data_IF_387692371928
#
_entry.id   IF_387692371928
#
_cell.length_a   1.000
_cell.length_b   1.000
_cell.length_c   1.000
_cell.angle_alpha   90.00
_cell.angle_beta   90.00
_cell.angle_gamma   90.00
#
_symmetry.space_group_name_H-M   'P 1'
#
loop_
_entity.id
_entity.type
_entity.pdbx_description
1 polymer ?
#
# COMPACT_ATOMS: atom_id res chain seq x y z
N UNK A 1 -7.33 11.17 -23.26
CA UNK A 1 -5.67 11.54 -22.76
C UNK A 1 -5.44 9.68 -22.39
N UNK A 2 -4.86 9.01 -22.82
CA UNK A 2 -4.54 8.15 -22.22
C UNK A 2 -3.42 8.03 -21.23
N UNK A 3 -3.81 7.54 -19.95
CA UNK A 3 -2.95 7.37 -18.70
C UNK A 3 -1.21 7.12 -18.93
N UNK A 4 -0.81 7.86 -18.75
CA UNK A 4 0.80 7.49 -19.20
C UNK A 4 0.99 5.85 -18.09
N UNK A 5 1.85 5.19 -18.99
CA UNK A 5 1.96 4.00 -18.32
C UNK A 5 3.71 4.04 -17.14
N UNK A 6 3.04 3.75 -16.03
CA UNK A 6 4.61 4.22 -15.22
C UNK A 6 5.63 2.94 -15.63
N UNK A 7 6.81 3.64 -16.10
CA UNK A 7 8.49 2.99 -16.06
C UNK A 7 8.91 3.27 -14.98
N UNK A 8 10.26 2.30 -14.56
CA UNK A 8 11.37 3.00 -14.13
C UNK A 8 11.81 4.81 -13.90
N UNK A 9 11.84 5.17 -15.17
CA UNK A 9 12.21 6.49 -15.24
C UNK A 9 11.25 7.45 -15.36
N UNK A 10 9.73 7.23 -14.86
CA UNK A 10 9.18 7.81 -14.61
C UNK A 10 8.93 8.61 -13.49
N UNK A 11 9.80 7.58 -12.46
CA UNK A 11 9.91 8.44 -10.79
C UNK A 11 11.57 8.35 -10.64
N UNK A 12 11.91 9.54 -9.74
CA UNK A 12 12.99 9.32 -9.13
C UNK A 12 13.16 7.83 -8.05
N UNK A 13 13.98 7.06 -8.32
CA UNK A 13 14.07 5.26 -7.85
C UNK A 13 15.29 5.21 -6.94
N UNK A 14 15.38 4.33 -5.80
CA UNK A 14 16.43 3.46 -5.26
C UNK A 14 16.74 2.38 -6.05
N UNK A 15 17.81 1.59 -6.16
CA UNK A 15 17.31 0.42 -6.67
C UNK A 15 16.87 -1.00 -5.73
N UNK A 16 16.36 -1.85 -6.15
CA UNK A 16 14.97 -2.93 -5.27
C UNK A 16 16.74 -3.29 -4.03
N UNK A 17 16.20 -3.54 -3.05
CA UNK A 17 17.23 -3.61 -1.74
C UNK A 17 17.76 -4.65 -1.99
N UNK A 18 18.98 -4.90 -1.28
CA UNK A 18 19.39 -6.65 -1.24
C UNK A 18 19.17 -6.97 0.49
N UNK A 19 18.50 -6.46 1.10
CA UNK A 19 17.78 -7.28 2.47
C UNK A 19 16.73 -7.50 2.33
N UNK A 20 16.33 -8.53 1.55
CA UNK A 20 14.59 -8.98 1.54
C UNK A 20 14.08 -10.37 2.16
N UNK A 21 13.13 -10.16 2.52
CA UNK A 21 12.57 -11.40 3.07
C UNK A 21 11.38 -11.64 2.60
N UNK A 22 10.93 -13.17 2.18
CA UNK A 22 10.26 -13.79 1.46
C UNK A 22 8.61 -12.94 2.75
N UNK A 23 7.81 -12.87 1.42
CA UNK A 23 6.42 -11.82 2.11
C UNK A 23 5.57 -13.11 2.17
N UNK A 24 5.63 -14.18 1.19
CA UNK A 24 4.49 -15.42 1.05
C UNK A 24 3.00 -14.76 0.48
N UNK A 25 2.97 -13.91 -0.10
CA UNK A 25 2.04 -12.36 -0.66
C UNK A 25 1.50 -13.63 -2.09
N UNK A 26 0.56 -14.78 -2.09
CA UNK A 26 0.25 -15.29 -3.73
C UNK A 26 -1.10 -14.75 -3.62
N UNK A 27 -1.58 -14.30 -4.91
CA UNK A 27 -2.93 -14.34 -5.21
C UNK A 27 -2.77 -14.68 -6.88
N UNK A 28 -3.92 -14.13 -7.58
CA UNK A 28 -4.58 -14.64 -9.02
C UNK A 28 -5.10 -13.90 -9.33
N UNK A 29 -4.77 -13.22 -10.13
CA UNK A 29 -5.92 -12.04 -11.08
C UNK A 29 -5.94 -12.75 -12.56
N UNK A 30 -7.14 -11.93 -13.22
CA UNK A 30 -7.70 -11.93 -14.39
C UNK A 30 -6.67 -11.51 -15.23
N UNK A 31 -6.75 -11.55 -16.34
CA UNK A 31 -5.84 -11.13 -17.60
C UNK A 31 -6.35 -9.31 -17.61
N UNK A 32 -7.34 -9.32 -17.45
CA UNK A 32 -8.09 -7.75 -17.36
C UNK A 32 -7.18 -7.30 -16.37
N UNK A 33 -7.34 -7.58 -15.37
CA UNK A 33 -7.06 -6.89 -13.74
C UNK A 33 -5.44 -6.93 -14.12
N UNK A 34 -4.38 -7.95 -14.71
CA UNK A 34 -2.98 -8.25 -15.03
C UNK A 34 -2.60 -6.82 -15.90
N UNK A 35 -3.59 -6.41 -16.40
CA UNK A 35 -3.48 -5.42 -17.63
C UNK A 35 -3.81 -4.10 -17.17
N UNK A 36 -4.61 -3.64 -16.15
CA UNK A 36 -4.54 -2.40 -15.23
C UNK A 36 -3.24 -2.19 -14.11
N UNK A 37 -2.69 -3.65 -13.70
CA UNK A 37 -1.45 -3.84 -12.58
C UNK A 37 -0.08 -3.25 -13.38
N UNK A 38 -0.34 -3.26 -14.66
CA UNK A 38 0.72 -3.46 -15.51
C UNK A 38 0.83 -1.80 -15.67
N UNK A 39 0.03 -1.45 -15.71
CA UNK A 39 -0.16 0.45 -15.98
C UNK A 39 0.41 0.62 -14.42
N UNK A 40 0.57 0.42 -13.56
CA UNK A 40 1.40 0.82 -12.43
C UNK A 40 0.38 2.37 -12.10
N UNK A 41 1.26 3.04 -10.93
CA UNK A 41 1.16 4.20 -10.06
C UNK A 41 1.87 5.05 -10.28
N UNK A 42 2.02 6.31 -11.16
CA UNK A 42 2.72 7.76 -10.79
C UNK A 42 1.91 8.28 -10.02
N UNK A 43 2.71 8.93 -8.86
CA UNK A 43 2.21 10.01 -8.02
C UNK A 43 2.33 11.08 -8.37
N UNK A 44 0.95 12.30 -8.51
CA UNK A 44 0.65 13.39 -9.02
C UNK A 44 1.06 14.52 -8.17
N UNK A 45 0.31 14.03 -6.61
CA UNK A 45 0.70 14.95 -5.76
C UNK A 45 1.88 14.75 -4.60
N UNK A 46 2.23 15.31 -3.66
CA UNK A 46 3.09 15.19 -2.26
C UNK A 46 2.40 14.29 -1.43
N UNK A 47 1.21 14.06 -1.49
CA UNK A 47 0.32 13.09 -0.44
C UNK A 47 0.32 11.96 -1.04
N UNK A 48 0.46 11.67 -2.33
CA UNK A 48 0.86 10.17 -3.13
C UNK A 48 2.05 9.33 -2.57
N UNK A 49 1.81 8.45 -1.94
CA UNK A 49 3.27 7.76 -1.19
C UNK A 49 4.06 7.09 -1.86
N UNK A 50 3.66 6.36 -3.22
CA UNK A 50 3.48 5.00 -3.78
C UNK A 50 4.04 5.66 -4.85
N UNK A 51 5.04 5.09 -5.91
CA UNK A 51 5.04 5.00 -7.45
C UNK A 51 5.17 3.41 -7.31
N UNK A 52 4.38 3.07 -8.11
CA UNK A 52 4.64 1.64 -8.74
C UNK A 52 5.14 1.50 -10.07
N UNK A 53 5.64 0.38 -10.29
CA UNK A 53 5.63 0.77 -12.00
C UNK A 53 5.94 -1.42 -12.32
N UNK A 54 5.45 -1.77 -13.18
CA UNK A 54 5.72 -3.03 -13.57
C UNK A 54 7.12 -2.64 -15.08
N UNK A 55 8.05 -4.02 -14.24
CA UNK A 55 9.15 -4.10 -15.60
C UNK A 55 9.43 -6.03 -15.38
N UNK A 56 8.51 -6.35 -16.14
CA UNK A 56 8.62 -7.58 -16.59
C UNK A 56 10.38 -8.69 -15.76
N UNK A 57 10.00 -9.59 -15.40
CA UNK A 57 8.15 -10.57 -14.27
C UNK A 57 7.58 -9.73 -13.39
N UNK A 58 8.58 -8.64 -12.65
CA UNK A 58 8.47 -7.77 -11.47
C UNK A 58 7.24 -6.99 -11.58
N UNK A 59 6.60 -6.73 -10.36
CA UNK A 59 6.01 -4.88 -10.03
C UNK A 59 6.77 -4.93 -8.79
N UNK A 60 7.36 -3.71 -9.08
CA UNK A 60 8.03 -2.61 -7.52
C UNK A 60 7.29 -1.80 -6.79
N UNK A 61 7.52 -1.69 -5.77
CA UNK A 61 6.27 -1.03 -5.13
C UNK A 61 7.28 0.17 -4.13
N UNK A 62 7.41 1.56 -4.74
CA UNK A 62 8.63 2.26 -4.07
C UNK A 62 7.62 3.62 -3.23
N UNK A 63 8.44 3.95 -2.04
CA UNK A 63 8.26 5.29 -1.90
C UNK A 63 8.46 6.35 -2.85
N UNK A 64 7.19 7.27 -2.81
CA UNK A 64 7.66 8.52 -3.74
C UNK A 64 8.77 9.70 -3.16
N UNK A 65 8.67 9.87 -2.08
CA UNK A 65 9.30 10.66 -1.23
C UNK A 65 10.68 10.13 -1.68
N UNK A 66 11.07 9.14 -1.56
CA UNK A 66 12.60 8.92 -1.43
C UNK A 66 13.07 7.63 -1.97
N UNK A 67 12.41 7.40 -2.70
CA UNK A 67 12.53 6.47 -4.12
C UNK A 67 12.55 4.88 -4.07
N UNK A 68 12.61 4.69 -2.39
CA UNK A 68 13.37 3.39 -1.58
C UNK A 68 11.72 2.45 -2.34
N UNK A 69 12.41 1.44 -2.49
CA UNK A 69 11.48 -0.18 -3.12
C UNK A 69 11.70 -0.91 -1.66
N UNK A 70 10.29 -0.78 -1.41
CA UNK A 70 9.47 -1.74 0.09
C UNK A 70 9.07 -3.06 -0.39
N UNK A 71 8.20 -3.21 -1.65
CA UNK A 71 7.90 -4.77 -2.18
C UNK A 71 8.29 -4.56 -3.51
N UNK A 72 8.50 -6.13 -3.68
CA UNK A 72 8.07 -6.91 -5.29
C UNK A 72 7.37 -7.82 -5.10
N UNK A 73 6.51 -8.55 -6.51
CA UNK A 73 5.75 -9.15 -6.88
C UNK A 73 6.06 -9.95 -8.02
N UNK A 74 6.75 -10.56 -8.07
CA UNK A 74 6.59 -11.60 -9.04
C UNK A 74 5.50 -12.34 -9.72
N UNK A 75 4.90 -12.37 -11.17
CA UNK A 75 3.97 -12.18 -11.52
C UNK A 75 4.10 -13.76 -12.53
N UNK A 76 3.68 -14.51 -13.25
CA UNK A 76 3.69 -15.64 -14.09
C UNK A 76 2.08 -15.80 -14.81
N UNK A 77 2.41 -15.83 -15.89
CA UNK A 77 0.86 -16.07 -16.39
C UNK A 77 0.58 -17.82 -17.24
N UNK A 78 -0.52 -18.07 -16.43
CA UNK A 78 -1.20 -19.35 -16.89
C UNK A 78 -2.32 -19.01 -18.03
N UNK A 79 -2.74 -20.17 -18.18
CA UNK A 79 -4.08 -20.69 -19.04
C UNK A 79 -5.26 -19.92 -18.54
N UNK A 80 -5.20 -20.06 -17.01
CA UNK A 80 -6.45 -19.53 -16.75
C UNK A 80 -6.70 -18.19 -16.13
N UNK A 81 -4.92 -17.27 -16.26
CA UNK A 81 -5.18 -16.27 -15.84
C UNK A 81 -3.93 -16.14 -15.37
N UNK A 82 -3.19 -14.62 -14.08
CA UNK A 82 -2.00 -14.71 -13.40
C UNK A 82 -1.67 -14.63 -12.21
N UNK A 83 -0.69 -15.10 -11.82
CA UNK A 83 -0.79 -15.38 -10.54
C UNK A 83 0.72 -14.59 -10.22
N UNK A 84 0.50 -14.29 -8.61
CA UNK A 84 1.86 -13.85 -7.90
C UNK A 84 2.41 -15.67 -7.08
N UNK A 85 3.58 -15.65 -7.81
CA UNK A 85 4.50 -16.68 -7.29
C UNK A 85 5.56 -16.27 -6.60
N UNK A 86 6.12 -15.12 -6.20
CA UNK A 86 7.04 -14.76 -5.44
C UNK A 86 6.82 -13.41 -4.81
N UNK A 87 6.94 -13.01 -3.55
CA UNK A 87 6.60 -11.38 -3.32
C UNK A 87 7.85 -11.62 -2.91
N UNK A 88 8.62 -10.44 -2.32
CA UNK A 88 9.35 -9.84 -0.99
C UNK A 88 9.08 -8.88 -0.57
N UNK A 89 9.22 -7.99 0.80
CA UNK A 89 9.72 -7.57 1.17
C UNK A 89 11.39 -6.70 1.79
N UNK A 90 11.28 -5.27 1.69
CA UNK A 90 12.57 -5.10 1.99
C UNK A 90 12.57 -5.25 3.49
N UNK A 91 13.65 -5.51 4.09
CA UNK A 91 14.35 -5.26 5.78
C UNK A 91 15.51 -4.74 5.89
N UNK A 92 15.67 -3.92 5.10
CA UNK A 92 16.86 -2.97 5.36
C UNK A 92 16.23 -1.78 6.00
N UNK A 93 17.05 -2.09 7.38
CA UNK A 93 16.30 -0.96 8.48
C UNK A 93 17.30 0.25 8.29
N UNK A 94 17.48 0.45 7.47
CA UNK A 94 18.18 1.68 7.28
C UNK A 94 17.06 2.87 6.31
N UNK A 95 16.27 2.03 6.06
CA UNK A 95 15.46 2.81 5.03
C UNK A 95 13.82 2.54 5.37
N UNK A 96 13.64 1.17 5.57
CA UNK A 96 12.21 0.71 6.26
C UNK A 96 12.52 -0.10 7.26
N UNK A 97 11.69 0.21 8.77
CA UNK A 97 11.60 0.01 10.00
C UNK A 97 9.86 -0.95 10.05
N UNK A 98 9.49 -1.68 9.01
CA UNK A 98 8.46 -2.38 8.71
C UNK A 98 9.49 -3.74 9.24
N UNK A 99 8.57 -4.82 10.64
CA UNK A 99 8.87 -5.90 10.86
C UNK A 99 8.21 -6.55 10.73
N UNK A 100 6.63 -6.76 10.65
CA UNK A 100 5.71 -7.54 10.72
C UNK A 100 5.52 -8.11 9.45
N UNK A 101 5.88 -9.08 8.80
CA UNK A 101 5.67 -9.84 7.29
C UNK A 101 3.86 -9.60 7.24
N UNK A 102 3.63 -10.14 8.04
CA UNK A 102 1.62 -10.63 8.07
C UNK A 102 1.25 -9.15 7.61
N UNK A 103 1.64 -8.30 8.58
CA UNK A 103 1.30 -6.83 8.34
C UNK A 103 1.50 -6.36 6.69
N UNK A 104 2.95 -6.86 6.71
CA UNK A 104 3.18 -6.16 5.09
C UNK A 104 2.51 -6.65 4.18
N UNK A 105 2.14 -8.26 4.41
CA UNK A 105 1.36 -9.02 3.38
C UNK A 105 -0.05 -8.05 3.31
N UNK A 106 -0.34 -7.84 3.74
CA UNK A 106 -1.80 -6.69 4.02
C UNK A 106 -1.65 -5.73 3.08
N UNK A 107 -1.20 -4.81 3.55
CA UNK A 107 -0.32 -3.72 2.69
C UNK A 107 -0.18 -4.22 1.26
N UNK A 108 0.63 -4.73 0.95
CA UNK A 108 0.51 -5.16 -0.69
C UNK A 108 -0.56 -5.29 -1.11
N UNK A 109 -1.74 -6.25 -0.80
CA UNK A 109 -2.73 -6.72 -1.10
C UNK A 109 -3.57 -5.30 -1.26
N UNK A 110 -3.51 -4.31 0.08
CA UNK A 110 -4.49 -3.47 -0.23
C UNK A 110 -3.52 -2.41 -1.24
N UNK A 111 -2.50 -2.22 -1.63
CA UNK A 111 -2.16 -1.67 -2.89
C UNK A 111 -2.14 -2.16 -3.75
N UNK A 112 -2.39 -3.32 -4.17
CA UNK A 112 -3.40 -3.86 -5.35
C UNK A 112 -4.53 -3.08 -5.67
N UNK A 113 -5.34 -3.77 -4.83
CA UNK A 113 -6.46 -4.33 -4.51
C UNK A 113 -7.44 -2.27 -4.83
N UNK A 114 -6.61 -1.45 -4.13
CA UNK A 114 -7.05 -0.37 -4.04
C UNK A 114 -6.61 0.67 -5.11
N UNK A 115 -5.25 0.99 -5.17
CA UNK A 115 -4.64 1.80 -6.16
C UNK A 115 -4.70 1.29 -7.33
N UNK A 116 -4.53 0.19 -8.07
CA UNK A 116 -3.79 -0.14 -9.18
C UNK A 116 -5.46 -0.71 -9.80
N UNK A 117 -6.05 -1.37 -8.99
CA UNK A 117 -7.67 -2.21 -9.33
C UNK A 117 -8.48 -1.38 -8.81
N UNK A 118 -8.75 -0.40 -8.26
CA UNK A 118 -9.62 0.96 -8.07
C UNK A 118 -10.93 -0.22 -6.82
N UNK A 119 -10.52 -1.58 -6.19
CA UNK A 119 -11.62 -2.30 -6.23
C UNK A 119 -11.58 -1.83 -4.54
N UNK A 120 -13.24 -1.71 -3.82
CA UNK A 120 -13.33 -1.48 -2.75
C UNK A 120 -12.12 -2.36 -2.03
N UNK A 121 -11.62 -1.91 -0.80
CA UNK A 121 -10.35 -1.94 -0.18
C UNK A 121 -10.60 -1.70 1.41
N UNK A 122 -10.45 -2.75 2.72
CA UNK A 122 -10.33 -1.99 4.09
C UNK A 122 -9.11 -1.50 4.08
N UNK A 123 -8.89 -0.34 4.88
CA UNK A 123 -7.14 -0.19 4.49
C UNK A 123 -6.87 -1.20 6.19
N UNK A 124 -6.02 -2.30 6.45
CA UNK A 124 -5.13 -2.67 7.32
C UNK A 124 -4.93 -2.16 8.23
N UNK A 125 -5.63 -1.93 9.89
CA UNK A 125 -4.72 -1.37 10.74
C UNK A 125 -4.48 -2.49 11.64
N UNK A 126 -2.90 -2.32 12.02
CA UNK A 126 -2.02 -3.11 12.57
C UNK A 126 -2.75 -3.08 14.12
N UNK A 127 -3.16 -4.64 14.67
CA UNK A 127 -3.51 -4.78 16.03
C UNK A 127 -3.37 -3.81 17.06
N UNK A 128 -1.79 -3.66 17.47
CA UNK A 128 -1.19 -3.23 18.23
C UNK A 128 -1.21 -1.42 18.16
N UNK A 129 -2.12 -0.75 17.36
CA UNK A 129 -2.06 0.64 17.68
C UNK A 129 -2.25 1.07 18.63
N UNK A 130 -1.17 2.00 19.56
CA UNK A 130 -1.51 2.37 20.67
C UNK A 130 -2.91 3.41 20.93
N UNK A 131 -4.05 2.96 21.90
CA UNK A 131 -5.15 3.66 21.87
C UNK A 131 -5.51 4.97 21.49
N UNK A 132 -4.47 6.15 21.71
CA UNK A 132 -4.10 7.97 21.44
C UNK A 132 -3.79 8.20 19.87
N UNK A 133 -2.86 6.85 19.24
CA UNK A 133 -2.90 7.56 17.77
C UNK A 133 -4.71 7.11 16.97
N UNK A 134 -4.58 8.43 16.64
CA UNK A 134 -6.13 8.37 15.60
C UNK A 134 -5.73 7.39 14.38
N UNK A 135 -6.23 6.57 14.00
CA UNK A 135 -6.36 5.71 12.94
C UNK A 135 -5.97 6.11 11.80
N UNK A 136 -6.84 7.16 11.76
CA UNK A 136 -6.70 8.13 10.35
C UNK A 136 -5.24 8.61 10.15
N UNK A 137 -4.84 8.80 11.34
CA UNK A 137 -3.42 9.30 10.86
C UNK A 137 -2.18 8.50 10.49
N UNK A 138 -1.84 7.34 11.22
CA UNK A 138 -1.45 5.98 10.75
C UNK A 138 -1.58 5.82 9.25
N UNK A 139 -2.84 5.61 8.75
CA UNK A 139 -3.40 5.66 7.10
C UNK A 139 -2.97 6.94 6.73
N UNK A 140 -3.23 8.15 7.13
CA UNK A 140 -2.51 9.17 6.38
C UNK A 140 -1.06 8.76 6.63
N UNK A 141 -0.15 8.11 7.29
CA UNK A 141 1.38 8.06 7.01
C UNK A 141 2.02 7.05 5.74
N UNK A 142 0.77 5.94 5.76
CA UNK A 142 1.17 4.27 5.40
C UNK A 142 0.67 5.12 3.55
N UNK A 143 -0.42 5.58 3.77
CA UNK A 143 -0.58 5.97 2.07
C UNK A 143 -1.36 7.34 1.74
N UNK A 144 -1.30 8.26 2.70
CA UNK A 144 -1.62 9.18 2.21
C UNK A 144 -2.80 9.98 2.17
N UNK A 145 -3.10 10.92 1.05
CA UNK A 145 -4.78 11.21 0.57
C UNK A 145 -5.41 10.47 -0.42
N UNK A 146 -4.56 9.53 -1.11
CA UNK A 146 -4.84 8.71 -2.35
C UNK A 146 -6.21 7.56 -1.74
N UNK A 147 -6.32 7.64 -1.08
CA UNK A 147 -7.56 6.93 0.00
C UNK A 147 -8.70 7.46 0.45
N UNK A 148 -9.66 7.74 0.61
CA UNK A 148 -10.53 8.32 1.01
C UNK A 148 -10.21 7.95 2.64
N UNK A 149 -9.99 9.25 3.73
CA UNK A 149 -9.98 9.01 5.54
C UNK A 149 -11.18 8.51 5.46
N UNK A 150 -10.85 7.51 6.99
CA UNK A 150 -11.98 7.14 7.39
C UNK A 150 -12.05 8.17 8.47
N UNK A 151 -13.56 8.73 8.42
CA UNK A 151 -14.00 9.60 9.34
C UNK A 151 -13.81 9.23 10.59
N UNK A 152 -12.91 9.88 11.99
CA UNK A 152 -12.70 9.10 13.12
C UNK A 152 -14.17 9.74 14.21
N UNK A 153 -15.11 9.06 13.73
CA UNK A 153 -16.35 9.05 14.95
C UNK A 153 -15.67 9.25 16.13
N UNK A 154 -15.26 10.61 16.92
CA UNK A 154 -15.26 10.37 18.84
C UNK A 154 -16.43 10.10 19.18
N UNK A 155 -16.31 8.52 19.66
CA UNK A 155 -17.59 8.01 19.92
C UNK A 155 -17.73 7.95 21.42
N UNK A 156 -17.84 9.11 22.41
CA UNK A 156 -17.66 8.53 23.85
C UNK A 156 -17.82 10.40 24.47
N UNK A 157 -18.68 10.83 24.50
CA UNK A 157 -19.38 12.11 25.36
C UNK A 157 -20.86 11.42 25.84
N UNK A 158 -20.38 11.26 26.70
CA UNK A 158 -21.44 10.25 27.91
C UNK A 158 -21.60 11.83 28.60
N UNK A 159 -22.68 12.52 28.95
CA UNK A 159 -23.34 13.84 29.83
C UNK A 159 -23.24 13.02 31.19
N UNK A 160 -22.42 13.57 32.02
CA UNK A 160 -22.74 13.70 33.29
C UNK A 160 -22.60 15.51 34.35
N UNK A 161 -23.76 15.74 34.81
CA UNK A 161 -24.69 15.56 34.94
C UNK A 161 -25.23 16.19 36.05
N UNK A 162 -25.85 17.19 36.73
CA UNK A 162 -26.65 17.75 37.92
C UNK A 162 -26.25 18.55 38.25
N UNK A 163 -26.91 20.14 38.67
CA UNK A 163 -27.92 20.25 39.18
C UNK A 163 -27.95 21.77 40.07
N UNK A 164 -29.42 22.15 40.29
CA UNK A 164 -29.86 23.17 41.14
C UNK A 164 -29.49 24.56 40.95
N UNK A 165 -30.80 25.44 40.52
CA UNK A 165 -31.60 26.44 41.37
C UNK A 165 -30.86 27.47 42.20
N UNK A 166 -31.23 28.50 41.97
CA UNK A 166 -31.70 29.52 42.47
C UNK A 166 -32.58 30.63 41.79
#
# INVERSE_FOLDING_TARGET
>A
MIPKLATRESWQILPPPDIRVDLGFAESYTLEEFDRIKRGLIPREMEDKWFVFFEEPWLYFHRSWTGVCIYGARFESSANGVSVVESWVSRDTKYFKGTCTDYDRLILSFLIDAFLLGKPATFPVPRDIPSDLPKGLYQHHVVGRGYPEIPYSRRGERSNGEEREE
#
